data_IF_930469946860
#
_entry.id   IF_930469946860
#
_cell.length_a   1.000
_cell.length_b   1.000
_cell.length_c   1.000
_cell.angle_alpha   90.00
_cell.angle_beta   90.00
_cell.angle_gamma   90.00
#
_symmetry.space_group_name_H-M   'P 1'
#
loop_
_entity.id
_entity.type
_entity.pdbx_description
1 polymer ?
#
# COMPACT_ATOMS: atom_id res chain seq x y z
N UNK A 1 8.28 27.23 27.21
CA UNK A 1 8.33 26.26 26.86
C UNK A 1 7.27 25.03 26.86
N UNK A 2 5.97 25.01 25.91
CA UNK A 2 5.21 23.58 26.34
C UNK A 2 6.43 22.50 25.89
N UNK A 3 5.82 21.73 26.43
CA UNK A 3 6.36 20.31 26.56
C UNK A 3 5.70 19.18 25.15
N UNK A 4 6.24 18.70 24.91
CA UNK A 4 5.83 17.68 23.91
C UNK A 4 5.31 16.80 24.72
N UNK A 5 3.59 16.32 24.56
CA UNK A 5 3.03 15.54 25.20
C UNK A 5 3.31 14.10 25.15
N UNK A 6 3.62 13.82 23.37
CA UNK A 6 3.64 12.18 22.99
C UNK A 6 2.49 11.37 22.75
N UNK A 7 1.05 12.55 22.73
CA UNK A 7 0.24 12.60 22.60
C UNK A 7 -0.37 12.17 21.41
N UNK A 8 -0.15 11.87 20.23
CA UNK A 8 -0.02 11.87 18.11
C UNK A 8 -1.46 11.55 18.27
N UNK A 9 -2.71 12.19 18.57
CA UNK A 9 -3.62 11.87 18.32
C UNK A 9 -4.41 11.35 16.81
N UNK A 10 -3.71 11.46 15.81
CA UNK A 10 -3.72 11.22 14.49
C UNK A 10 -2.71 10.26 13.58
N UNK A 11 -1.97 9.65 14.48
CA UNK A 11 -1.53 8.72 13.51
C UNK A 11 -2.24 8.04 12.83
N UNK A 12 -2.84 7.93 11.03
CA UNK A 12 -4.15 7.28 10.69
C UNK A 12 -3.19 5.77 10.48
N UNK A 13 -4.06 4.73 11.18
CA UNK A 13 -3.59 3.41 11.24
C UNK A 13 -3.69 3.29 9.93
N UNK A 14 -2.78 2.61 8.89
CA UNK A 14 -2.54 1.86 7.75
C UNK A 14 -3.29 0.71 8.19
N UNK A 15 -4.39 0.17 7.95
CA UNK A 15 -4.69 -1.14 7.80
C UNK A 15 -4.09 -2.10 6.92
N UNK A 16 -3.98 -3.49 6.48
CA UNK A 16 -3.40 -4.49 5.57
C UNK A 16 -4.00 -3.71 4.04
N UNK A 17 -5.47 -3.62 4.19
CA UNK A 17 -6.28 -3.71 2.63
C UNK A 17 -5.42 -2.27 2.94
N UNK A 18 -5.59 -0.45 3.41
CA UNK A 18 -5.20 0.06 2.37
C UNK A 18 -4.01 0.30 2.48
N UNK A 19 -3.04 -0.08 3.01
CA UNK A 19 -1.31 -0.50 2.50
C UNK A 19 -1.21 -1.44 1.00
N UNK A 20 -2.08 -2.44 1.09
CA UNK A 20 -2.14 -3.24 -0.21
C UNK A 20 -2.88 -2.39 -1.66
N UNK A 21 -3.76 -1.14 -1.27
CA UNK A 21 -3.91 -0.71 -2.19
C UNK A 21 -3.58 0.27 -2.68
N UNK A 22 -2.65 0.98 -1.71
CA UNK A 22 -1.18 1.61 -2.56
C UNK A 22 -0.18 0.89 -2.66
N UNK A 23 0.05 -0.40 -2.84
CA UNK A 23 1.06 -1.34 -3.35
C UNK A 23 0.73 -1.99 -4.68
N UNK A 24 -0.55 -2.19 -4.93
CA UNK A 24 -1.09 -2.53 -6.33
C UNK A 24 -0.15 -1.59 -7.44
N UNK A 25 0.31 -2.34 -8.38
CA UNK A 25 0.89 -1.71 -9.46
C UNK A 25 0.15 -0.97 -10.26
N UNK A 26 0.18 0.24 -10.75
CA UNK A 26 -0.49 1.15 -11.30
C UNK A 26 -1.25 0.55 -12.82
N UNK A 27 -0.23 -0.30 -13.68
CA UNK A 27 -1.07 -1.23 -14.67
C UNK A 27 -2.37 -2.03 -14.28
N UNK A 28 -2.45 -2.21 -13.28
CA UNK A 28 -4.12 -3.20 -13.07
C UNK A 28 -5.20 -2.07 -12.71
N UNK A 29 -4.64 -0.49 -12.55
CA UNK A 29 -5.87 -0.01 -12.50
C UNK A 29 -6.28 0.52 -14.11
N UNK A 30 -7.12 0.42 -14.30
CA UNK A 30 -8.07 0.58 -15.72
C UNK A 30 -7.84 2.14 -15.97
N UNK A 31 -8.37 2.61 -17.35
CA UNK A 31 -8.39 3.91 -17.67
C UNK A 31 -9.66 4.65 -17.54
N UNK A 32 -9.91 5.81 -16.98
CA UNK A 32 -10.85 6.30 -16.37
C UNK A 32 -11.49 6.87 -17.61
N UNK A 33 -12.70 5.83 -17.68
CA UNK A 33 -13.76 6.39 -18.96
C UNK A 33 -13.84 7.96 -18.89
N UNK A 34 -14.32 8.14 -20.31
CA UNK A 34 -14.51 9.56 -20.25
C UNK A 34 -15.95 10.32 -19.79
N UNK A 35 -16.28 9.51 -19.42
CA UNK A 35 -17.58 9.83 -18.85
C UNK A 35 -17.26 10.26 -17.17
N UNK A 36 -16.14 9.93 -17.22
CA UNK A 36 -15.74 9.98 -15.47
C UNK A 36 -14.53 10.59 -15.10
N UNK A 37 -13.91 11.21 -16.25
CA UNK A 37 -12.46 11.83 -16.27
C UNK A 37 -12.61 13.67 -15.45
N UNK A 38 -13.60 13.92 -14.95
CA UNK A 38 -14.10 15.35 -14.48
C UNK A 38 -14.25 14.98 -12.84
N UNK A 39 -14.61 13.48 -12.37
CA UNK A 39 -15.32 13.03 -11.67
C UNK A 39 -13.71 12.45 -10.32
N UNK A 40 -13.46 12.73 -9.32
CA UNK A 40 -12.59 11.69 -8.16
C UNK A 40 -12.72 10.65 -8.57
N UNK A 41 -12.60 10.04 -9.23
CA UNK A 41 -12.72 8.40 -9.13
C UNK A 41 -11.42 7.01 -8.76
N UNK A 42 -11.54 6.73 -7.66
CA UNK A 42 -10.37 5.66 -7.27
C UNK A 42 -11.30 4.30 -7.55
N UNK A 43 -10.25 3.71 -8.44
CA UNK A 43 -10.78 2.45 -8.08
C UNK A 43 -10.00 1.79 -7.11
N UNK A 44 -11.24 0.92 -5.71
CA UNK A 44 -10.75 -0.22 -4.96
C UNK A 44 -10.63 -1.80 -5.39
N UNK A 45 -9.86 -2.54 -5.04
CA UNK A 45 -9.27 -3.55 -4.95
C UNK A 45 -9.91 -4.31 -3.64
N UNK A 46 -10.54 -5.70 -3.63
CA UNK A 46 -11.28 -6.27 -2.67
C UNK A 46 -10.65 -7.67 -2.18
N UNK A 47 -10.88 -8.40 -2.01
CA UNK A 47 -10.51 -9.82 -1.58
C UNK A 47 -11.43 -10.86 -2.96
N UNK A 48 -12.35 -10.21 -3.50
CA UNK A 48 -12.37 -11.17 -4.66
C UNK A 48 -11.76 -10.50 -6.22
N UNK A 49 -10.85 -9.56 -6.10
CA UNK A 49 -9.85 -9.67 -7.05
C UNK A 49 -8.74 -10.72 -6.96
N UNK A 50 -8.45 -10.62 -8.19
CA UNK A 50 -7.13 -11.76 -8.29
C UNK A 50 -6.07 -10.70 -9.06
N UNK A 51 -4.57 -11.05 -8.89
CA UNK A 51 -3.58 -10.43 -9.80
C UNK A 51 -2.55 -11.28 -9.65
N UNK A 52 -2.25 -11.34 -11.29
CA UNK A 52 -1.06 -12.05 -12.03
C UNK A 52 0.29 -11.24 -11.87
N UNK A 53 1.04 -11.17 -10.66
CA UNK A 53 2.08 -10.70 -10.59
C UNK A 53 3.92 -11.53 -11.23
N UNK A 54 4.57 -10.57 -11.56
CA UNK A 54 5.62 -11.36 -12.27
C UNK A 54 6.79 -10.81 -10.63
N UNK A 55 8.08 -11.97 -10.61
CA UNK A 55 8.70 -11.68 -9.54
C UNK A 55 9.38 -10.20 -9.07
N UNK A 56 9.98 -10.00 -10.43
CA UNK A 56 10.45 -8.74 -9.77
C UNK A 56 9.12 -7.30 -9.67
N UNK A 57 7.85 -7.62 -9.72
CA UNK A 57 7.02 -6.92 -9.20
C UNK A 57 6.23 -7.08 -8.02
N UNK A 58 6.50 -8.05 -7.37
CA UNK A 58 6.79 -9.02 -6.30
C UNK A 58 7.45 -8.30 -5.39
N UNK A 59 8.65 -8.68 -5.97
CA UNK A 59 10.09 -7.95 -4.88
C UNK A 59 9.71 -6.24 -4.89
N UNK A 60 9.44 -5.56 -5.66
CA UNK A 60 9.18 -3.81 -5.57
C UNK A 60 8.11 -3.79 -4.73
N UNK A 61 6.96 -4.90 -4.74
CA UNK A 61 5.70 -4.79 -3.38
C UNK A 61 6.48 -4.70 -2.03
N UNK A 62 7.12 -5.82 -1.95
CA UNK A 62 7.55 -6.34 -0.74
C UNK A 62 9.16 -4.92 -0.40
N UNK A 63 9.74 -4.44 -1.23
CA UNK A 63 10.26 -3.65 -0.66
C UNK A 63 9.92 -2.27 0.13
N UNK A 64 8.85 -1.87 -0.89
CA UNK A 64 8.15 -0.89 -0.57
C UNK A 64 7.19 -1.26 0.93
N UNK A 65 6.98 -2.16 0.98
CA UNK A 65 6.14 -2.67 2.17
C UNK A 65 7.25 -2.62 3.28
N UNK A 66 8.66 -3.26 3.09
CA UNK A 66 9.26 -2.69 3.95
C UNK A 66 9.95 -1.56 4.37
N UNK A 67 9.64 -0.66 3.58
CA UNK A 67 9.93 0.95 3.61
C UNK A 67 9.38 1.68 4.36
N UNK A 68 7.94 1.29 4.31
CA UNK A 68 7.00 1.82 5.19
C UNK A 68 6.65 1.07 6.78
N UNK A 69 7.46 0.16 7.23
CA UNK A 69 7.83 0.20 8.61
C UNK A 69 8.46 -1.14 8.16
N UNK A 70 9.10 -1.85 9.67
CA UNK A 70 10.07 -2.47 9.72
C UNK A 70 9.09 -4.01 10.06
N UNK A 71 7.52 -3.70 10.59
CA UNK A 71 6.80 -4.89 10.71
C UNK A 71 6.08 -5.68 10.00
N UNK A 72 6.01 -4.63 8.70
CA UNK A 72 5.53 -5.26 7.51
C UNK A 72 5.67 -6.80 6.63
N UNK A 73 6.64 -6.91 6.69
CA UNK A 73 7.11 -8.12 6.26
C UNK A 73 8.19 -8.61 6.87
N UNK A 74 7.75 -10.12 7.64
CA UNK A 74 8.83 -10.77 8.22
C UNK A 74 10.10 -11.16 7.32
N UNK A 75 11.13 -10.54 8.00
CA UNK A 75 12.53 -11.48 7.13
C UNK A 75 12.51 -12.22 7.80
N UNK A 76 12.44 -13.28 7.23
CA UNK A 76 12.73 -14.95 7.45
C UNK A 76 14.06 -15.17 6.64
N UNK A 77 14.95 -14.84 8.12
CA UNK A 77 16.05 -15.64 7.56
C UNK A 77 17.23 -14.13 7.96
N UNK A 78 18.36 -14.48 9.03
CA UNK A 78 19.31 -14.20 9.16
C UNK A 78 20.56 -14.78 8.55
N UNK A 79 21.55 -14.02 7.50
CA UNK A 79 22.69 -14.17 6.91
C UNK A 79 23.45 -14.56 7.92
N UNK A 80 24.39 -15.85 8.38
CA UNK A 80 25.20 -16.40 8.92
C UNK A 80 26.16 -17.27 7.65
#
# INVERSE_FOLDING_TARGET
>A
MQKFDGNIKNIPVLTDEKLTQQLIPARFIPETPDELKDKNVVYIFDSEDSFNLTYDELVEIVSKARMAGPRMIPVLGTVN
#
